data_IF_754925208221
#
_entry.id   IF_754925208221
#
_cell.length_a   1.000
_cell.length_b   1.000
_cell.length_c   1.000
_cell.angle_alpha   90.00
_cell.angle_beta   90.00
_cell.angle_gamma   90.00
#
_symmetry.space_group_name_H-M   'P 1'
#
loop_
_entity.id
_entity.type
_entity.pdbx_description
1 polymer ?
#
# COMPACT_ATOMS: atom_id res chain seq x y z
N UNK A 1 20.89 -25.35 3.30
CA UNK A 1 21.36 -24.05 4.13
C UNK A 1 22.09 -22.87 2.91
N UNK A 2 21.69 -21.95 3.07
CA UNK A 2 21.65 -21.02 1.72
C UNK A 2 23.05 -20.09 1.30
N UNK A 3 24.00 -20.26 2.45
CA UNK A 3 25.40 -19.98 2.19
C UNK A 3 26.40 -21.13 1.97
N UNK A 4 26.08 -22.23 1.22
CA UNK A 4 26.89 -23.39 0.82
C UNK A 4 27.85 -23.83 2.01
N UNK A 5 27.88 -23.59 3.29
CA UNK A 5 28.80 -23.52 4.04
C UNK A 5 29.71 -23.06 4.04
N UNK A 6 29.31 -21.37 3.54
CA UNK A 6 30.71 -20.31 3.69
C UNK A 6 30.19 -19.52 5.02
N UNK A 7 31.31 -19.24 5.82
CA UNK A 7 30.92 -18.63 6.82
C UNK A 7 30.29 -17.01 6.43
N UNK A 8 29.31 -16.48 6.95
CA UNK A 8 28.35 -15.98 6.78
C UNK A 8 29.29 -14.32 7.73
N UNK A 9 29.61 -13.23 7.37
CA UNK A 9 30.06 -12.14 8.17
C UNK A 9 29.20 -12.01 9.12
N UNK A 10 27.98 -11.49 7.90
CA UNK A 10 26.37 -11.12 8.93
C UNK A 10 25.32 -12.06 9.06
N UNK A 11 24.85 -12.47 10.04
CA UNK A 11 23.89 -13.38 10.45
C UNK A 11 22.84 -13.18 9.21
N UNK A 12 22.54 -14.26 9.12
CA UNK A 12 21.01 -14.90 8.19
C UNK A 12 20.11 -13.63 8.52
N UNK A 13 19.79 -13.30 10.19
CA UNK A 13 18.92 -12.45 9.92
C UNK A 13 19.35 -11.20 9.72
N UNK A 14 20.05 -10.45 9.59
CA UNK A 14 21.18 -8.82 8.95
C UNK A 14 20.11 -8.96 7.76
N UNK A 15 20.15 -10.08 6.63
CA UNK A 15 20.08 -9.30 5.58
C UNK A 15 18.65 -9.44 5.10
N UNK A 16 17.95 -10.32 5.74
CA UNK A 16 16.32 -10.17 5.28
C UNK A 16 15.54 -8.64 6.21
N UNK A 17 16.94 -7.85 6.94
CA UNK A 17 16.39 -6.25 7.95
C UNK A 17 16.32 -5.46 6.75
N UNK A 18 17.38 -5.94 5.33
CA UNK A 18 17.18 -4.29 4.72
C UNK A 18 16.63 -4.44 3.67
N UNK A 19 16.36 -5.76 3.03
CA UNK A 19 15.48 -5.96 2.10
C UNK A 19 14.39 -5.31 2.13
N UNK A 20 13.38 -5.42 2.81
CA UNK A 20 12.33 -4.53 3.21
C UNK A 20 12.41 -3.66 3.40
N UNK A 21 12.97 -2.59 3.66
CA UNK A 21 12.98 -1.22 4.22
C UNK A 21 13.60 0.15 2.57
N UNK A 22 14.62 -1.03 1.68
CA UNK A 22 14.61 0.17 0.56
C UNK A 22 13.41 0.26 -0.51
N UNK A 23 12.12 -0.25 -0.30
CA UNK A 23 11.35 0.10 -0.88
C UNK A 23 9.69 1.05 -0.61
N UNK A 24 10.03 1.26 1.02
CA UNK A 24 9.21 1.93 1.56
C UNK A 24 9.51 3.11 1.95
N UNK A 25 10.41 4.11 1.77
CA UNK A 25 11.04 5.40 1.95
C UNK A 25 10.15 6.05 0.68
N UNK A 26 9.84 7.40 0.79
CA UNK A 26 9.41 8.46 -0.12
C UNK A 26 7.84 8.55 0.00
N UNK A 27 7.20 9.23 -0.31
CA UNK A 27 5.79 9.42 -0.78
C UNK A 27 4.91 8.08 -0.89
N UNK A 28 3.85 8.44 0.04
CA UNK A 28 3.18 6.77 0.16
C UNK A 28 1.98 7.48 0.73
N UNK A 29 0.85 6.54 0.45
CA UNK A 29 -0.15 5.91 1.02
C UNK A 29 -0.29 4.58 2.33
N UNK A 30 -0.65 5.26 3.63
CA UNK A 30 -0.05 3.59 4.39
C UNK A 30 -1.42 3.23 4.75
N UNK A 31 -1.70 2.09 4.33
CA UNK A 31 -2.63 1.35 5.44
C UNK A 31 -2.39 -0.18 6.10
N UNK A 32 -3.62 -0.24 6.87
CA UNK A 32 -3.42 -0.88 8.29
C UNK A 32 -3.82 -2.79 7.58
N UNK A 33 -3.07 -3.50 7.55
CA UNK A 33 -3.62 -4.79 7.03
C UNK A 33 -4.88 -5.14 7.78
N UNK A 34 -5.54 -4.45 9.20
CA UNK A 34 -6.80 -4.69 9.16
C UNK A 34 -7.42 -3.48 10.22
N UNK A 35 -8.59 -3.12 9.49
CA UNK A 35 -9.44 -2.16 10.05
C UNK A 35 -10.86 -2.56 9.93
N UNK A 36 -11.69 -1.91 10.08
CA UNK A 36 -12.91 -2.20 10.55
C UNK A 36 -13.84 -1.04 8.97
N UNK A 37 -13.47 -0.06 9.07
CA UNK A 37 -13.57 0.88 7.79
C UNK A 37 -12.40 1.27 6.85
N UNK A 38 -12.22 1.60 5.97
CA UNK A 38 -11.46 2.16 4.90
C UNK A 38 -10.67 3.02 5.50
N UNK A 39 -8.86 2.82 5.45
CA UNK A 39 -8.39 3.85 6.58
C UNK A 39 -7.04 4.15 5.60
N UNK A 40 -7.08 4.67 4.42
CA UNK A 40 -5.94 5.07 3.66
C UNK A 40 -5.14 6.17 4.23
N UNK A 41 -4.27 6.82 4.64
CA UNK A 41 -3.43 7.92 5.12
C UNK A 41 -2.23 8.33 3.88
N UNK A 42 -2.40 9.54 3.60
CA UNK A 42 -1.31 10.10 3.11
C UNK A 42 -0.21 10.66 4.16
N UNK A 43 0.97 9.73 3.40
CA UNK A 43 2.12 10.08 3.83
C UNK A 43 3.01 10.69 2.97
N UNK A 44 2.92 11.92 3.51
CA UNK A 44 3.94 13.11 2.75
C UNK A 44 5.74 13.17 3.12
N UNK A 45 6.08 12.36 4.45
CA UNK A 45 7.30 11.98 4.87
C UNK A 45 8.37 11.02 4.42
N UNK A 46 8.81 11.57 3.50
CA UNK A 46 10.18 10.85 2.20
C UNK A 46 11.24 9.84 3.20
N UNK A 47 11.21 10.53 4.25
CA UNK A 47 12.68 10.14 5.16
C UNK A 47 12.00 9.49 5.88
N UNK A 48 10.85 9.10 6.07
CA UNK A 48 10.08 8.21 6.94
C UNK A 48 9.29 6.70 6.67
N UNK A 49 9.97 6.05 7.75
CA UNK A 49 9.56 4.07 7.27
C UNK A 49 8.59 3.70 8.12
N UNK A 50 7.41 2.82 7.69
CA UNK A 50 6.77 2.14 9.10
C UNK A 50 7.10 0.73 9.00
N UNK A 51 6.79 -0.01 9.90
CA UNK A 51 7.25 -0.72 11.04
C UNK A 51 6.35 -2.01 10.35
N UNK A 52 5.07 -2.21 10.42
CA UNK A 52 3.52 -2.71 9.94
C UNK A 52 2.77 -2.23 8.74
N UNK A 53 1.83 -3.15 8.15
CA UNK A 53 1.20 -2.98 7.25
C UNK A 53 1.54 -2.78 5.99
N UNK A 54 0.61 -2.11 5.25
CA UNK A 54 1.06 -2.09 3.54
C UNK A 54 1.20 -0.29 3.37
N UNK A 55 2.16 0.09 2.31
CA UNK A 55 2.11 1.23 1.63
C UNK A 55 1.62 0.96 0.15
N UNK A 56 1.46 2.00 -0.41
CA UNK A 56 0.76 2.34 -2.10
C UNK A 56 1.50 3.16 -2.32
N UNK A 57 2.87 3.24 -3.60
CA UNK A 57 3.54 4.27 -4.03
C UNK A 57 2.48 4.32 -5.53
N UNK A 58 2.41 5.65 -5.55
CA UNK A 58 1.54 6.29 -6.88
C UNK A 58 2.58 7.79 -7.21
N UNK A 59 2.63 7.45 -8.95
CA UNK A 59 3.25 8.47 -9.41
C UNK A 59 1.74 9.57 -9.70
N UNK A 60 1.37 10.47 -8.91
CA UNK A 60 0.07 10.85 -9.48
C UNK A 60 -0.18 11.33 -7.86
N UNK A 61 -1.58 12.13 -8.53
CA UNK A 61 -1.90 12.46 -7.05
C UNK A 61 -2.44 11.46 -5.58
N UNK A 62 -1.92 11.82 -4.91
CA UNK A 62 -2.12 10.52 -3.85
C UNK A 62 -2.97 10.98 -2.76
N UNK A 63 -3.43 12.38 -2.66
CA UNK A 63 -4.94 12.84 -2.14
C UNK A 63 -5.88 12.28 -2.53
N UNK A 64 -5.90 12.49 -4.04
CA UNK A 64 -6.60 12.17 -4.72
C UNK A 64 -6.91 10.49 -4.52
N UNK A 65 -5.88 9.76 -4.48
CA UNK A 65 -6.18 7.99 -4.52
C UNK A 65 -6.80 7.79 -2.89
N UNK A 66 -5.92 8.47 -2.43
CA UNK A 66 -6.66 8.40 -0.90
C UNK A 66 -7.88 8.48 -0.56
N UNK A 67 -8.82 9.27 -1.37
CA UNK A 67 -9.90 10.15 -1.18
C UNK A 67 -11.29 8.74 -2.08
N UNK A 68 -10.41 8.51 -3.23
CA UNK A 68 -11.03 7.01 -3.65
C UNK A 68 -11.10 5.50 -3.01
N UNK A 69 -9.74 6.15 -2.33
CA UNK A 69 -9.87 4.38 -1.58
C UNK A 69 -10.20 4.48 -0.05
N UNK A 70 -10.71 5.44 0.36
CA UNK A 70 -11.36 6.09 1.74
C UNK A 70 -13.45 5.57 1.00
N UNK A 71 -13.43 5.76 -0.18
CA UNK A 71 -14.78 6.03 -0.41
C UNK A 71 -15.68 4.67 0.13
N UNK A 72 -17.02 5.09 -0.13
CA UNK A 72 -18.27 3.81 0.18
C UNK A 72 -18.01 2.66 -0.44
N UNK A 73 -17.50 2.85 -1.42
CA UNK A 73 -17.88 1.41 -2.69
C UNK A 73 -15.93 0.74 -2.33
N UNK A 74 -15.68 1.41 -1.79
CA UNK A 74 -14.24 0.43 -1.09
C UNK A 74 -14.75 -0.20 -0.16
N UNK A 75 -15.53 0.64 0.66
CA UNK A 75 -15.77 0.10 2.01
C UNK A 75 -16.54 -1.41 1.93
N UNK A 76 -17.90 -0.94 0.54
CA UNK A 76 -18.50 -2.37 0.05
C UNK A 76 -18.04 -3.09 -0.46
N UNK A 77 -17.11 -2.53 -1.35
CA UNK A 77 -15.70 -3.80 -1.98
C UNK A 77 -15.34 -4.80 -1.54
N UNK A 78 -14.22 -4.08 -0.08
CA UNK A 78 -13.54 -4.83 0.93
C UNK A 78 -14.65 -5.89 1.61
N UNK A 79 -16.17 -4.80 1.98
CA UNK A 79 -17.12 -6.25 2.87
C UNK A 79 -17.23 -7.54 1.55
N UNK A 80 -17.26 -7.55 0.09
CA UNK A 80 -17.96 -8.57 -0.35
C UNK A 80 -16.54 -9.33 -0.79
N UNK A 81 -15.21 -9.07 -0.41
CA UNK A 81 -14.24 -9.37 -1.20
C UNK A 81 -12.99 -10.05 0.04
N UNK A 82 -13.19 -9.35 1.12
CA UNK A 82 -12.32 -9.12 1.99
C UNK A 82 -12.51 -10.25 3.15
N UNK A 83 -11.42 -10.94 3.66
CA UNK A 83 -11.34 -11.89 4.75
C UNK A 83 -11.87 -11.12 6.15
N UNK A 84 -13.21 -11.86 6.43
CA UNK A 84 -13.56 -12.11 8.03
C UNK A 84 -12.74 -11.92 8.96
N UNK A 85 -12.39 -11.26 9.92
CA UNK A 85 -12.40 -11.40 11.58
C UNK A 85 -12.97 -11.17 12.72
N UNK A 86 -12.86 -11.22 13.76
CA UNK A 86 -13.67 -10.94 15.04
C UNK A 86 -14.35 -9.55 15.03
N UNK A 87 -15.31 -9.20 15.63
CA UNK A 87 -16.17 -7.73 15.15
C UNK A 87 -15.67 -7.16 14.19
N UNK A 88 -16.22 -7.62 13.19
CA UNK A 88 -16.46 -6.82 11.59
C UNK A 88 -15.02 -6.48 11.47
N UNK A 89 -14.39 -6.64 11.70
CA UNK A 89 -12.85 -6.34 11.39
C UNK A 89 -12.57 -6.95 9.81
N UNK A 90 -12.42 -6.36 8.97
CA UNK A 90 -12.09 -6.95 7.58
C UNK A 90 -10.18 -7.31 7.05
N UNK A 91 -9.68 -7.49 6.29
CA UNK A 91 -8.41 -7.54 5.78
C UNK A 91 -8.10 -6.93 4.83
N UNK A 92 -7.24 -5.57 4.73
CA UNK A 92 -6.86 -4.53 4.09
C UNK A 92 -5.50 -5.43 3.35
N UNK A 93 -5.31 -6.39 3.37
CA UNK A 93 -3.67 -6.88 2.44
C UNK A 93 -4.06 -6.59 0.82
N UNK A 94 -3.06 -6.34 0.62
CA UNK A 94 -2.53 -6.58 -0.79
C UNK A 94 -3.51 -7.26 -1.77
N UNK A 95 -3.61 -8.30 -2.07
CA UNK A 95 -4.22 -9.60 -2.47
C UNK A 95 -5.90 -8.97 -2.46
N UNK A 96 -6.45 -8.02 -1.49
CA UNK A 96 -7.45 -8.06 -1.51
C UNK A 96 -7.76 -6.21 -1.76
N UNK A 97 -6.85 -5.83 -1.37
CA UNK A 97 -6.91 -4.32 -2.27
C UNK A 97 -6.79 -4.07 -3.79
N UNK A 98 -5.99 -5.26 -4.17
CA UNK A 98 -4.92 -4.93 -5.66
C UNK A 98 -6.48 -4.52 -7.19
N UNK A 99 -7.59 -5.30 -6.66
CA UNK A 99 -8.32 -5.68 -7.92
C UNK A 99 -9.40 -4.55 -7.71
N UNK A 100 -9.61 -3.40 -6.55
CA UNK A 100 -10.53 -2.51 -6.52
C UNK A 100 -10.17 -1.63 -7.87
N UNK A 101 -11.28 -1.56 -8.37
CA UNK A 101 -11.47 -0.69 -9.48
C UNK A 101 -11.81 0.66 -9.46
N UNK A 102 -11.10 1.88 -9.69
CA UNK A 102 -10.85 3.06 -9.45
C UNK A 102 -11.28 3.63 -10.79
N UNK A 103 -12.34 4.58 -11.27
CA UNK A 103 -13.50 4.94 -12.02
C UNK A 103 -12.32 6.87 -12.30
N UNK A 104 -12.00 7.43 -12.97
CA UNK A 104 -11.97 9.03 -13.46
C UNK A 104 -10.68 8.88 -13.21
N UNK A 105 -8.83 8.82 -13.40
CA UNK A 105 -7.94 9.17 -12.72
C UNK A 105 -8.15 9.99 -14.23
N UNK A 106 -8.21 11.14 -13.56
CA UNK A 106 -7.55 12.73 -14.17
C UNK A 106 -5.95 13.10 -14.24
N UNK A 107 -5.34 12.41 -15.17
CA UNK A 107 -3.74 13.29 -14.80
C UNK A 107 -3.88 14.40 -15.74
N UNK A 108 -3.37 15.64 -14.96
CA UNK A 108 -3.52 17.01 -15.71
C UNK A 108 -2.61 17.14 -16.36
N UNK A 109 -1.27 16.13 -16.68
CA UNK A 109 -0.43 15.90 -17.58
C UNK A 109 -0.73 15.47 -19.05
N UNK A 110 -1.86 14.75 -19.07
CA UNK A 110 -2.26 14.29 -20.42
C UNK A 110 -3.60 14.70 -20.42
N UNK A 111 -4.24 15.50 -20.10
CA UNK A 111 -5.33 16.36 -20.31
C UNK A 111 -4.77 17.33 -21.44
N UNK A 112 -3.89 17.93 -21.46
CA UNK A 112 -3.07 18.99 -22.33
C UNK A 112 -2.60 18.36 -23.63
N UNK A 113 -2.57 16.76 -24.03
CA UNK A 113 -2.12 16.13 -24.99
C UNK A 113 -2.99 15.61 -25.82
N UNK A 114 -4.54 15.80 -25.59
CA UNK A 114 -5.48 15.44 -26.13
C UNK A 114 -6.01 16.25 -26.97
N UNK A 115 -5.68 17.52 -27.79
CA UNK A 115 -5.62 18.31 -28.46
C UNK A 115 -4.82 19.09 -29.59
N UNK A 116 -4.45 18.09 -30.49
CA UNK A 116 -3.60 18.46 -31.84
C UNK A 116 -4.49 16.91 -32.32
#
# INVERSE_FOLDING_TARGET
>A
MRDKGKKNPVAWYAFGRSQGLDNTWGKKILVSPLSLYPNFIVWEKEEYTFYAGYCIKFDGDLQWLSKQLNSEDMEFYIKHVGRDYQNGYKSYAKSFIYNFGIVEYKNEEYDNLTLF
#
